data_IF_298089065428
#
_entry.id   IF_298089065428
#
_cell.length_a   1.000
_cell.length_b   1.000
_cell.length_c   1.000
_cell.angle_alpha   90.00
_cell.angle_beta   90.00
_cell.angle_gamma   90.00
#
_symmetry.space_group_name_H-M   'P 1'
#
loop_
_entity.id
_entity.type
_entity.pdbx_description
1 polymer ?
#
# COMPACT_ATOMS: atom_id res chain seq x y z
N UNK A 1 -8.99 -9.70 18.06
CA UNK A 1 -7.78 -10.00 17.32
C UNK A 1 -7.24 -8.03 17.92
N UNK A 2 -6.05 -8.78 18.59
CA UNK A 2 -5.20 -6.87 19.32
C UNK A 2 -4.69 -6.61 17.94
N UNK A 3 -4.29 -5.26 18.43
CA UNK A 3 -3.65 -4.16 17.85
C UNK A 3 -2.67 -4.89 17.28
N UNK A 4 -1.53 -5.51 17.51
CA UNK A 4 -0.18 -6.22 17.16
C UNK A 4 -0.92 -6.95 16.50
N UNK A 5 -1.41 -7.92 16.20
CA UNK A 5 -2.16 -9.03 15.03
C UNK A 5 -2.56 -8.16 14.11
N UNK A 6 -3.62 -7.20 14.36
CA UNK A 6 -4.16 -6.40 12.97
C UNK A 6 -3.42 -5.83 12.33
N UNK A 7 -2.13 -5.23 12.87
CA UNK A 7 -0.82 -4.50 12.42
C UNK A 7 -0.17 -5.25 11.10
N UNK A 8 0.05 -6.37 11.82
CA UNK A 8 1.11 -7.23 11.16
C UNK A 8 -0.45 -8.06 10.00
N UNK A 9 -1.14 -8.27 10.09
CA UNK A 9 -2.22 -9.16 8.97
C UNK A 9 -2.21 -7.58 7.78
N UNK A 10 -2.56 -6.23 8.33
CA UNK A 10 -2.30 -5.04 7.37
C UNK A 10 -1.04 -4.88 6.43
N UNK A 11 0.15 -5.32 7.10
CA UNK A 11 1.26 -5.45 6.49
C UNK A 11 1.18 -6.26 5.66
N UNK A 12 0.86 -7.44 5.79
CA UNK A 12 1.01 -8.76 4.88
C UNK A 12 -0.14 -8.53 3.96
N UNK A 13 -0.97 -7.79 4.06
CA UNK A 13 -2.15 -7.78 3.12
C UNK A 13 -1.75 -6.68 2.15
N UNK A 14 -1.15 -5.24 2.71
CA UNK A 14 -0.40 -4.25 2.01
C UNK A 14 0.71 -5.12 1.13
N UNK A 15 1.69 -5.85 1.71
CA UNK A 15 2.62 -6.59 0.77
C UNK A 15 2.14 -6.90 -0.40
N UNK A 16 1.18 -7.94 -0.16
CA UNK A 16 0.21 -8.67 -1.14
C UNK A 16 -0.59 -7.82 -2.33
N UNK A 17 -0.60 -6.58 -1.71
CA UNK A 17 -1.49 -5.47 -3.06
C UNK A 17 -0.53 -5.09 -3.38
N UNK A 18 0.55 -4.52 -3.24
CA UNK A 18 1.89 -4.16 -3.42
C UNK A 18 2.26 -5.06 -4.87
N UNK A 19 2.62 -5.84 -4.53
CA UNK A 19 2.63 -6.88 -5.50
C UNK A 19 1.56 -6.88 -6.35
N UNK A 20 0.30 -7.21 -6.42
CA UNK A 20 -0.29 -7.19 -7.22
C UNK A 20 0.04 -5.47 -8.13
N UNK A 21 0.15 -4.67 -7.61
CA UNK A 21 0.14 -3.36 -8.12
C UNK A 21 2.17 -2.97 -9.35
N UNK A 22 2.67 -3.95 -8.34
CA UNK A 22 3.83 -4.20 -9.24
C UNK A 22 3.59 -4.89 -10.62
N UNK A 23 2.35 -6.33 -10.63
CA UNK A 23 2.38 -6.42 -11.72
C UNK A 23 1.45 -5.76 -12.68
N UNK A 24 0.26 -5.33 -11.90
CA UNK A 24 -0.19 -4.12 -13.13
C UNK A 24 0.15 -3.07 -13.94
N UNK A 25 1.49 -2.60 -12.94
CA UNK A 25 2.40 -1.34 -13.93
C UNK A 25 3.19 -1.87 -15.02
N UNK A 26 3.88 -2.86 -14.32
CA UNK A 26 4.88 -3.91 -15.47
C UNK A 26 4.05 -4.39 -16.45
N UNK A 27 2.86 -4.66 -16.50
CA UNK A 27 2.33 -5.06 -17.91
C UNK A 27 2.02 -3.64 -18.44
N UNK A 28 1.44 -2.47 -17.76
CA UNK A 28 1.14 -1.46 -18.12
C UNK A 28 2.69 -1.09 -19.16
N UNK A 29 3.20 -0.77 -18.21
CA UNK A 29 4.73 -0.34 -19.08
C UNK A 29 4.78 -1.20 -21.00
N UNK A 30 4.68 -2.41 -20.49
CA UNK A 30 4.96 -3.12 -21.68
C UNK A 30 3.89 -3.01 -22.52
N UNK A 31 2.65 -2.79 -22.70
CA UNK A 31 1.45 -2.24 -23.42
C UNK A 31 1.83 -1.02 -23.76
N UNK A 32 2.32 -0.19 -23.08
CA UNK A 32 2.49 1.57 -23.73
C UNK A 32 3.66 1.55 -24.81
N UNK A 33 4.89 0.14 -24.52
CA UNK A 33 5.87 0.51 -25.79
C UNK A 33 5.29 0.39 -26.91
N UNK A 34 4.25 -0.76 -26.86
CA UNK A 34 2.94 -1.34 -28.33
C UNK A 34 2.30 -0.29 -29.20
N UNK A 35 2.32 0.65 -27.86
CA UNK A 35 0.98 1.90 -28.65
C UNK A 35 1.83 3.13 -28.77
N UNK A 36 1.01 3.53 -29.99
CA UNK A 36 1.50 4.52 -30.86
C UNK A 36 1.52 5.71 -29.38
N UNK A 37 2.67 6.93 -28.90
CA UNK A 37 3.02 8.05 -28.12
C UNK A 37 2.14 8.79 -28.76
N UNK A 38 1.24 9.19 -28.03
CA UNK A 38 -0.05 10.52 -27.93
C UNK A 38 -1.26 10.11 -28.35
N UNK A 39 -1.12 9.01 -28.97
CA UNK A 39 -2.76 8.14 -29.07
C UNK A 39 -3.33 8.10 -27.69
N UNK A 40 -5.11 7.84 -27.57
CA UNK A 40 -6.16 7.90 -26.64
C UNK A 40 -5.38 6.68 -25.86
N UNK A 41 -4.77 5.62 -26.46
CA UNK A 41 -4.68 4.48 -25.27
C UNK A 41 -3.69 4.60 -24.78
N UNK A 42 -2.52 5.06 -25.38
CA UNK A 42 -1.48 5.56 -24.86
C UNK A 42 -1.58 6.37 -23.16
N UNK A 43 -2.55 7.48 -23.76
CA UNK A 43 -2.64 8.44 -23.21
C UNK A 43 -3.79 8.13 -21.53
N UNK A 44 -4.11 6.67 -21.86
CA UNK A 44 -5.33 6.08 -20.83
C UNK A 44 -4.41 4.95 -19.64
N UNK A 45 -3.28 4.07 -20.55
CA UNK A 45 -2.41 3.46 -19.75
C UNK A 45 -1.64 4.13 -18.62
N UNK A 46 -1.43 5.52 -19.26
CA UNK A 46 -0.59 6.60 -18.28
C UNK A 46 -1.67 6.93 -17.45
N UNK A 47 -2.70 7.07 -16.89
CA UNK A 47 -3.40 7.47 -16.51
C UNK A 47 -3.72 6.18 -15.81
N UNK A 48 -4.05 5.33 -15.78
CA UNK A 48 -3.57 3.71 -15.16
C UNK A 48 -2.84 3.78 -14.60
N UNK A 49 -1.25 3.97 -15.02
CA UNK A 49 0.02 3.94 -13.92
C UNK A 49 -0.09 4.79 -13.05
N UNK A 50 -0.61 5.97 -12.74
CA UNK A 50 -0.57 7.03 -12.13
C UNK A 50 -1.63 6.40 -11.03
N UNK A 51 -2.82 6.05 -11.24
CA UNK A 51 -3.59 5.28 -10.58
C UNK A 51 -3.01 4.20 -9.43
N UNK A 52 -2.15 3.73 -10.36
CA UNK A 52 -1.40 2.42 -9.68
C UNK A 52 -0.44 3.04 -8.48
N UNK A 53 0.40 3.58 -8.72
CA UNK A 53 1.49 3.97 -8.08
C UNK A 53 0.40 4.92 -7.10
N UNK A 54 -0.99 5.97 -7.28
CA UNK A 54 -1.46 6.54 -6.46
C UNK A 54 -2.03 5.14 -5.23
N UNK A 55 -2.13 4.30 -5.25
CA UNK A 55 -2.64 3.11 -4.66
C UNK A 55 -1.94 2.25 -3.34
N UNK A 56 -0.54 2.17 -4.62
CA UNK A 56 0.44 2.28 -3.36
C UNK A 56 0.90 3.38 -1.94
N UNK A 57 1.10 4.55 -2.79
CA UNK A 57 1.13 5.24 -1.49
C UNK A 57 -0.14 5.04 -0.26
N UNK A 58 -1.33 4.75 -1.29
CA UNK A 58 -2.64 4.51 -0.01
C UNK A 58 -2.32 3.82 0.76
N UNK A 59 -1.59 2.28 0.13
CA UNK A 59 -1.55 1.23 0.68
C UNK A 59 -0.42 1.72 1.86
N UNK A 60 0.72 2.09 1.85
CA UNK A 60 1.42 2.72 2.63
C UNK A 60 1.51 3.42 3.72
N UNK A 61 0.47 4.40 3.53
CA UNK A 61 -0.50 4.95 4.31
C UNK A 61 -0.81 4.26 5.65
N UNK A 62 -1.61 3.27 4.64
CA UNK A 62 -2.44 2.36 5.59
C UNK A 62 -1.89 1.43 6.07
N UNK A 63 -0.75 1.06 6.35
CA UNK A 63 0.07 0.02 7.26
C UNK A 63 0.83 0.84 7.81
N UNK A 64 1.43 2.26 7.52
CA UNK A 64 1.81 3.29 8.51
C UNK A 64 1.11 3.59 9.50
N UNK A 65 -0.33 3.76 9.53
CA UNK A 65 -1.46 4.05 10.67
C UNK A 65 -1.66 2.81 11.74
N UNK A 66 -1.51 1.73 10.63
CA UNK A 66 -2.04 0.47 11.79
C UNK A 66 -0.65 0.39 12.74
N UNK A 67 0.65 0.39 12.06
CA UNK A 67 1.91 0.44 13.13
C UNK A 67 1.43 1.33 14.15
N UNK A 68 1.41 2.31 13.62
CA UNK A 68 1.52 3.52 14.81
C UNK A 68 0.51 3.04 15.75
N UNK A 69 -0.72 2.82 15.36
CA UNK A 69 -2.08 2.46 16.18
C UNK A 69 -1.50 1.30 16.87
N UNK A 70 -0.95 0.29 16.63
CA UNK A 70 -0.05 -0.87 17.75
C UNK A 70 1.15 -0.35 18.15
N UNK A 71 1.98 0.76 18.21
CA UNK A 71 2.74 0.94 18.94
C UNK A 71 2.21 2.16 19.97
N UNK A 72 1.53 2.72 19.80
CA UNK A 72 0.54 3.59 20.45
C UNK A 72 -0.06 2.32 22.01
N UNK A 73 -1.09 1.60 21.82
CA UNK A 73 -1.21 0.55 22.31
C UNK A 73 -0.24 -0.22 23.03
N UNK A 74 0.87 -0.24 22.84
CA UNK A 74 2.39 -0.85 23.34
C UNK A 74 2.01 0.17 24.26
N UNK A 75 2.62 1.60 24.17
CA UNK A 75 3.15 2.25 24.52
C UNK A 75 1.83 2.56 26.46
N UNK A 76 0.42 2.55 25.84
CA UNK A 76 0.10 2.69 26.82
C UNK A 76 -0.36 1.45 27.52
N UNK A 77 -0.15 0.60 27.22
CA UNK A 77 0.02 -0.95 27.87
C UNK A 77 1.05 -1.01 29.11
N UNK A 78 2.55 -0.65 28.33
CA UNK A 78 3.58 -0.67 29.87
C UNK A 78 3.28 0.41 30.27
N UNK A 79 2.68 1.70 30.58
CA UNK A 79 2.38 2.66 31.55
C UNK A 79 1.40 2.04 32.03
N UNK A 80 0.53 1.07 32.07
CA UNK A 80 -0.63 0.83 33.09
C UNK A 80 0.18 -0.21 33.65
N UNK A 81 1.37 -0.83 33.34
CA UNK A 81 1.79 -1.72 34.11
C UNK A 81 2.78 -1.56 34.70
N UNK A 82 3.43 0.20 34.66
CA UNK A 82 4.55 0.94 34.99
C UNK A 82 4.08 1.17 36.36
N UNK A 83 2.32 1.70 36.65
CA UNK A 83 1.68 2.07 37.22
C UNK A 83 1.47 1.69 38.73
N UNK A 84 1.93 0.57 38.46
CA UNK A 84 1.63 -0.25 39.24
C UNK A 84 2.98 -0.44 40.58
#
# INVERSE_FOLDING_TARGET
>A
MNPHEHARRVRELVHEFNNQLFVIGGHCELLALQLEPGSRAHSDLAAILDATERAGELATRMRELAMTHADAYRAADSADVDAH
#
